data_IF_710029829517
#
_entry.id   IF_710029829517
#
_cell.length_a   1.000
_cell.length_b   1.000
_cell.length_c   1.000
_cell.angle_alpha   90.00
_cell.angle_beta   90.00
_cell.angle_gamma   90.00
#
_symmetry.space_group_name_H-M   'P 1'
#
loop_
_entity.id
_entity.type
_entity.pdbx_description
1 polymer ?
#
# COMPACT_ATOMS: atom_id res chain seq x y z
N UNK A 1 13.07 2.59 11.85
CA UNK A 1 12.61 1.58 10.46
C UNK A 1 11.71 2.69 9.63
N UNK A 2 11.57 2.27 8.75
CA UNK A 2 10.64 3.26 8.05
C UNK A 2 9.91 2.64 6.50
N UNK A 3 8.65 2.61 6.34
CA UNK A 3 8.27 2.08 4.81
C UNK A 3 9.53 1.97 3.68
N UNK A 4 9.10 1.45 2.71
CA UNK A 4 10.21 1.66 1.41
C UNK A 4 9.76 2.66 0.67
N UNK A 5 10.29 3.47 -0.07
CA UNK A 5 9.95 4.35 -1.04
C UNK A 5 8.96 3.55 -1.69
N UNK A 6 9.20 2.35 -2.37
CA UNK A 6 7.94 1.66 -3.26
C UNK A 6 7.05 1.38 -3.00
N UNK A 7 6.89 1.49 -1.34
CA UNK A 7 5.63 1.30 -0.71
C UNK A 7 4.91 2.67 -0.43
N UNK A 8 5.99 3.70 -0.62
CA UNK A 8 4.76 5.39 -0.54
C UNK A 8 4.87 5.35 -1.70
N UNK A 9 5.09 4.99 -2.96
CA UNK A 9 4.84 5.17 -4.22
C UNK A 9 3.44 4.26 -3.90
N UNK A 10 3.47 3.12 -3.93
CA UNK A 10 2.21 2.16 -3.95
C UNK A 10 0.97 3.26 -3.46
N UNK A 11 1.72 3.41 -2.02
CA UNK A 11 -0.08 4.26 -1.95
C UNK A 11 -0.21 5.81 -2.53
N UNK A 12 0.69 6.31 -2.78
CA UNK A 12 0.17 7.69 -3.91
C UNK A 12 -0.53 6.92 -5.25
N UNK A 13 -0.12 6.20 -5.57
CA UNK A 13 -0.77 5.48 -6.86
C UNK A 13 -2.02 4.90 -6.57
N UNK A 14 -2.24 4.45 -5.52
CA UNK A 14 -3.50 4.26 -5.08
C UNK A 14 -4.32 5.06 -4.61
N UNK A 15 -4.31 5.93 -3.89
CA UNK A 15 -4.86 7.16 -3.33
C UNK A 15 -5.62 7.95 -5.09
N UNK A 16 -4.29 8.36 -6.03
CA UNK A 16 -4.88 8.46 -7.34
C UNK A 16 -5.84 8.06 -8.10
N UNK A 17 -5.85 6.03 -8.09
CA UNK A 17 -6.64 5.52 -8.13
C UNK A 17 -8.24 5.56 -7.74
N UNK A 18 -8.17 5.56 -6.51
CA UNK A 18 -9.22 5.70 -5.62
C UNK A 18 -9.95 7.19 -6.19
N UNK A 19 -9.59 8.37 -6.15
CA UNK A 19 -10.06 9.42 -7.06
C UNK A 19 -10.39 9.58 -8.10
N UNK A 20 -10.01 8.45 -8.80
CA UNK A 20 -10.52 8.64 -10.67
C UNK A 20 -12.05 8.26 -10.96
N UNK A 21 -12.53 9.25 -11.81
CA UNK A 21 -13.57 8.80 -12.26
C UNK A 21 -13.38 8.16 -13.31
N UNK A 22 -13.01 6.67 -12.99
CA UNK A 22 -12.53 5.96 -14.35
C UNK A 22 -11.50 5.15 -14.44
N UNK A 23 -10.96 4.90 -15.37
CA UNK A 23 -9.34 4.33 -15.73
C UNK A 23 -8.69 5.51 -15.85
N UNK A 24 -7.48 5.32 -15.22
CA UNK A 24 -6.09 5.82 -15.60
C UNK A 24 -4.95 5.55 -16.57
N UNK A 25 -4.35 5.71 -17.48
CA UNK A 25 -3.66 5.42 -17.99
C UNK A 25 -2.23 5.66 -17.41
N UNK A 26 -0.84 4.76 -17.68
CA UNK A 26 0.26 4.79 -16.61
C UNK A 26 0.74 6.11 -16.65
N UNK A 27 0.62 6.54 -17.78
CA UNK A 27 1.41 8.22 -17.71
C UNK A 27 0.76 9.01 -16.88
N UNK A 28 -0.62 9.13 -16.83
CA UNK A 28 -1.46 9.90 -16.37
C UNK A 28 -1.28 9.78 -14.70
N UNK A 29 -1.11 8.20 -14.29
CA UNK A 29 -0.45 8.04 -12.94
C UNK A 29 0.66 8.40 -12.51
N UNK A 30 1.79 8.11 -13.37
CA UNK A 30 2.88 8.72 -13.30
C UNK A 30 3.41 10.28 -13.04
N UNK A 31 2.28 11.45 -13.78
CA UNK A 31 2.51 12.63 -13.90
C UNK A 31 1.65 12.91 -12.43
N UNK A 32 0.85 12.15 -12.27
CA UNK A 32 0.29 12.55 -10.72
C UNK A 32 0.49 12.55 -9.53
N UNK A 33 1.50 11.31 -9.31
CA UNK A 33 2.07 10.92 -8.41
C UNK A 33 3.35 11.14 -8.34
N UNK A 34 4.09 12.00 -9.10
CA UNK A 34 5.34 12.38 -9.21
C UNK A 34 6.29 11.10 -9.76
N UNK A 35 5.49 9.81 -9.59
CA UNK A 35 6.72 8.37 -9.43
C UNK A 35 6.78 8.47 -11.24
N UNK A 36 7.97 8.08 -11.70
CA UNK A 36 8.44 7.87 -13.11
C UNK A 36 7.50 6.48 -13.43
N UNK A 37 7.30 6.89 -14.69
CA UNK A 37 6.26 5.50 -15.77
C UNK A 37 6.80 4.54 -15.02
N UNK A 38 8.56 4.44 -15.18
CA UNK A 38 8.73 2.31 -14.78
C UNK A 38 8.61 2.08 -13.81
N UNK A 39 8.61 2.82 -12.75
CA UNK A 39 8.31 2.40 -11.04
C UNK A 39 7.22 2.26 -10.86
N UNK A 40 6.16 3.30 -12.05
CA UNK A 40 4.56 3.28 -11.76
C UNK A 40 4.02 1.80 -12.21
N UNK A 41 4.45 1.37 -13.68
CA UNK A 41 4.42 0.51 -14.24
C UNK A 41 5.11 -1.03 -13.33
N UNK A 42 5.81 -1.15 -12.59
CA UNK A 42 6.33 -2.24 -12.03
C UNK A 42 5.65 -2.03 -10.61
N UNK A 43 5.04 -1.11 -9.96
CA UNK A 43 4.47 -0.98 -8.92
C UNK A 43 2.64 -1.87 -8.93
N UNK A 44 2.37 -1.25 -10.42
CA UNK A 44 0.83 -1.10 -11.13
C UNK A 44 0.92 -2.88 -11.07
N UNK A 45 1.67 -3.21 -11.28
CA UNK A 45 2.01 -4.84 -11.80
C UNK A 45 2.08 -5.90 -10.07
N UNK A 46 2.18 -5.47 -9.59
CA UNK A 46 2.27 -5.72 -8.08
C UNK A 46 0.63 -5.69 -7.34
N UNK A 47 0.22 -4.36 -7.35
CA UNK A 47 -0.97 -4.09 -7.25
C UNK A 47 -2.49 -5.04 -7.88
N UNK A 48 -1.92 -5.18 -9.15
CA UNK A 48 -2.61 -5.89 -10.12
C UNK A 48 -2.62 -7.34 -9.35
N UNK A 49 -1.43 -8.27 -9.26
CA UNK A 49 -1.02 -9.64 -8.52
C UNK A 49 -1.93 -9.50 -7.12
N UNK A 50 -1.85 -8.57 -6.85
CA UNK A 50 -2.50 -8.39 -5.09
C UNK A 50 -3.92 -8.38 -5.42
N UNK A 51 -4.67 -8.30 -6.43
CA UNK A 51 -5.92 -7.98 -6.79
C UNK A 51 -6.72 -6.41 -6.25
N UNK A 52 -5.76 -5.38 -6.18
CA UNK A 52 -6.65 -4.32 -5.60
C UNK A 52 -6.30 -3.26 -6.90
N UNK A 53 -5.75 -3.58 -7.77
CA UNK A 53 -5.88 -2.82 -9.14
C UNK A 53 -6.11 -4.07 -10.39
N UNK A 54 -7.06 -3.29 -10.97
CA UNK A 54 -7.76 -3.55 -12.54
C UNK A 54 -6.84 -3.44 -13.35
N UNK A 55 -6.29 -4.02 -14.17
CA UNK A 55 -5.90 -3.66 -15.33
C UNK A 55 -6.61 -3.97 -16.82
N UNK A 56 -6.65 -2.76 -18.07
CA UNK A 56 -7.89 -3.50 -19.01
C UNK A 56 -6.23 -3.17 -20.00
N UNK A 57 -6.82 -3.43 -21.36
CA UNK A 57 -5.77 -3.55 -22.63
C UNK A 57 -6.62 -2.52 -23.42
N UNK A 58 -6.06 -2.26 -24.58
CA UNK A 58 -5.97 -1.69 -25.65
C UNK A 58 -5.71 0.07 -25.72
N UNK A 59 -6.69 0.84 -26.69
CA UNK A 59 -6.62 1.96 -26.88
C UNK A 59 -7.47 2.86 -25.61
N UNK A 60 -8.38 2.23 -25.04
CA UNK A 60 -8.90 2.79 -24.05
C UNK A 60 -8.65 1.94 -22.67
N UNK A 61 -7.35 1.35 -22.59
CA UNK A 61 -6.59 0.63 -21.66
C UNK A 61 -6.56 1.54 -20.48
N UNK A 62 -6.28 0.94 -19.53
CA UNK A 62 -5.41 1.60 -18.15
C UNK A 62 -5.64 0.93 -17.17
N UNK A 63 -6.05 1.59 -15.64
CA UNK A 63 -5.69 0.76 -14.40
C UNK A 63 -7.04 1.61 -13.64
N UNK A 64 -7.77 1.28 -12.75
CA UNK A 64 -8.49 0.97 -11.92
C UNK A 64 -8.41 0.27 -10.46
N UNK A 65 -9.49 0.47 -9.23
CA UNK A 65 -9.29 0.28 -8.32
C UNK A 65 -9.99 -1.06 -8.89
N UNK A 66 -9.91 -2.31 -7.93
CA UNK A 66 -10.57 -3.53 -8.04
C UNK A 66 -12.02 -3.38 -6.63
N UNK A 67 -11.80 -2.82 -6.03
CA UNK A 67 -12.71 -2.49 -5.09
C UNK A 67 -12.74 -1.30 -4.19
N UNK A 68 -14.40 -0.87 -3.88
CA UNK A 68 -14.13 0.32 -3.26
C UNK A 68 -13.27 0.79 -2.32
N UNK A 69 -12.79 2.50 -2.48
CA UNK A 69 -12.37 2.96 -1.63
C UNK A 69 -12.10 2.61 0.14
N UNK A 70 -13.09 2.79 0.48
CA UNK A 70 -13.20 1.85 1.96
C UNK A 70 -12.84 0.78 2.61
N UNK A 71 -12.74 -0.10 1.09
CA UNK A 71 -12.08 -1.92 1.67
C UNK A 71 -11.10 -2.14 1.31
N UNK A 72 -10.31 -0.46 1.04
CA UNK A 72 -8.97 -1.15 0.82
C UNK A 72 -8.05 0.13 1.99
N UNK A 73 -7.07 -0.88 2.85
CA UNK A 73 -6.65 -0.56 3.62
C UNK A 73 -5.34 0.31 3.26
N UNK A 74 -4.28 0.85 4.26
CA UNK A 74 -2.55 1.02 4.17
C UNK A 74 -2.00 -0.42 4.51
N UNK A 75 -2.48 -1.79 5.19
CA UNK A 75 -1.85 -2.03 5.40
C UNK A 75 -1.88 -3.36 4.11
N UNK A 76 -3.19 -3.21 3.01
CA UNK A 76 -3.33 -4.05 1.87
C UNK A 76 -1.82 -3.43 1.42
N UNK A 77 -2.22 -2.20 0.91
CA UNK A 77 -1.33 -1.70 -0.23
C UNK A 77 -0.01 -2.08 0.54
N UNK A 78 0.66 -1.93 1.90
CA UNK A 78 2.58 -2.14 1.82
C UNK A 78 2.61 -3.43 1.84
N UNK A 79 1.66 -4.29 2.22
CA UNK A 79 1.98 -5.78 1.97
C UNK A 79 1.66 -6.47 0.97
N UNK A 80 1.36 -5.71 -0.24
CA UNK A 80 1.14 -6.30 -2.08
C UNK A 80 2.81 -5.81 -2.05
N UNK A 81 3.40 -4.85 -1.70
CA UNK A 81 5.15 -4.70 -2.47
C UNK A 81 5.95 -5.15 -1.60
N UNK A 82 5.79 -4.93 -0.17
CA UNK A 82 6.70 -5.90 0.94
C UNK A 82 6.67 -7.16 1.06
N UNK A 83 5.38 -7.29 1.01
CA UNK A 83 5.11 -8.41 2.10
C UNK A 83 4.69 -8.30 3.03
N UNK A 84 4.32 -9.16 4.03
CA UNK A 84 3.50 -9.31 5.38
C UNK A 84 4.21 -8.59 6.38
N UNK A 85 3.88 -7.51 7.15
CA UNK A 85 4.57 -6.75 8.01
C UNK A 85 4.78 -7.50 9.49
N UNK A 86 6.08 -7.35 9.66
CA UNK A 86 6.49 -7.88 10.97
C UNK A 86 7.18 -6.97 11.66
N UNK A 87 7.61 -6.73 12.71
CA UNK A 87 8.35 -5.87 13.69
C UNK A 87 10.03 -6.16 13.76
N UNK A 88 9.84 -7.21 13.90
CA UNK A 88 11.11 -8.14 13.17
C UNK A 88 11.25 -9.25 12.62
N UNK A 89 12.68 -9.76 12.02
CA UNK A 89 12.73 -10.97 10.95
C UNK A 89 12.60 -11.92 11.59
N UNK A 90 12.57 -12.08 13.13
CA UNK A 90 12.15 -13.50 13.43
C UNK A 90 11.16 -13.72 13.73
N UNK A 91 10.03 -13.05 13.24
CA UNK A 91 8.31 -13.62 13.04
C UNK A 91 8.07 -13.64 11.71
N UNK A 92 9.10 -13.57 10.92
CA UNK A 92 8.65 -13.97 9.12
C UNK A 92 8.52 -15.40 9.52
N UNK A 93 7.57 -16.09 8.23
CA UNK A 93 7.49 -17.24 8.21
C UNK A 93 8.32 -18.26 7.92
N UNK A 94 9.71 -17.93 7.09
CA UNK A 94 10.94 -18.42 6.78
C UNK A 94 11.94 -17.62 7.83
N UNK A 95 12.49 -17.42 9.18
CA UNK A 95 12.93 -17.06 10.02
C UNK A 95 13.00 -18.31 10.53
N UNK A 96 14.52 -18.51 10.72
CA UNK A 96 15.38 -19.34 11.37
C UNK A 96 15.92 -18.95 12.40
N UNK A 97 16.10 -19.07 13.95
CA UNK A 97 16.53 -18.37 14.95
C UNK A 97 17.96 -18.89 15.13
N UNK A 98 19.37 -18.18 14.98
CA UNK A 98 20.49 -18.81 15.08
C UNK A 98 20.88 -19.62 16.76
N UNK A 99 19.67 -19.25 17.26
CA UNK A 99 20.21 -19.72 18.76
C UNK A 99 19.09 -21.16 19.31
N UNK A 100 18.39 -21.16 17.72
CA UNK A 100 17.44 -22.69 17.85
C UNK A 100 16.38 -22.20 18.69
N UNK A 101 16.02 -20.85 19.14
CA UNK A 101 15.28 -20.31 20.56
C UNK A 101 13.78 -20.24 19.41
N UNK A 102 13.44 -20.10 18.51
CA UNK A 102 11.95 -20.17 17.67
C UNK A 102 10.71 -20.16 18.74
N UNK A 103 9.98 -19.37 19.01
CA UNK A 103 8.60 -19.74 19.89
C UNK A 103 8.63 -19.77 21.20
N UNK A 104 10.23 -19.79 21.61
CA UNK A 104 10.45 -19.51 22.97
C UNK A 104 11.02 -18.56 23.63
N UNK A 105 11.32 -17.57 22.85
CA UNK A 105 12.07 -16.40 22.88
C UNK A 105 11.36 -15.22 23.60
N UNK A 106 11.51 -14.63 24.27
CA UNK A 106 10.45 -14.05 25.30
C UNK A 106 10.35 -12.54 24.58
N UNK A 107 11.54 -11.95 24.10
CA UNK A 107 11.44 -11.20 23.09
C UNK A 107 10.52 -11.21 21.41
N UNK A 108 10.21 -12.30 21.43
CA UNK A 108 9.21 -12.91 20.03
C UNK A 108 7.89 -12.49 20.27
N UNK A 109 7.39 -13.11 21.71
CA UNK A 109 6.32 -12.76 21.91
C UNK A 109 6.15 -11.00 22.36
N UNK A 110 7.04 -10.44 23.05
CA UNK A 110 7.15 -8.95 22.52
C UNK A 110 6.97 -8.07 21.41
N UNK A 111 7.80 -8.90 20.42
CA UNK A 111 7.83 -8.33 18.82
C UNK A 111 6.32 -8.77 18.06
N UNK A 112 5.69 -9.90 18.57
CA UNK A 112 4.29 -10.32 18.20
C UNK A 112 3.27 -9.21 18.69
N UNK A 113 3.60 -8.33 19.79
CA UNK A 113 2.61 -7.59 20.10
C UNK A 113 2.38 -6.56 19.40
N UNK A 114 3.89 -6.16 19.25
CA UNK A 114 3.88 -4.45 18.36
C UNK A 114 3.83 -4.93 17.18
N UNK A 115 3.81 -6.29 16.48
CA UNK A 115 3.54 -6.33 14.82
C UNK A 115 2.05 -5.90 14.66
N UNK A 116 0.96 -6.98 16.05
CA UNK A 116 -0.21 -6.82 15.83
C UNK A 116 -0.77 -5.63 16.29
N UNK A 117 -0.33 -4.90 17.63
CA UNK A 117 -0.47 -3.39 17.28
C UNK A 117 -0.48 -2.12 16.16
N UNK A 118 0.70 -2.35 15.52
CA UNK A 118 0.88 -1.62 13.94
C UNK A 118 -0.39 -2.46 13.14
N UNK A 119 -0.10 -3.77 12.55
CA UNK A 119 -0.84 -3.98 11.56
C UNK A 119 -2.22 -3.80 11.66
N UNK A 120 -3.13 -3.82 12.84
CA UNK A 120 -4.04 -3.03 13.49
C UNK A 120 -4.92 -1.96 12.95
N UNK A 121 -3.59 -1.05 13.57
CA UNK A 121 -3.81 0.73 13.28
C UNK A 121 -3.41 0.85 11.81
N UNK A 122 -2.27 0.07 10.98
CA UNK A 122 -2.49 0.30 9.13
C UNK A 122 -3.96 -0.46 8.93
N UNK A 123 -4.51 -1.11 8.98
CA UNK A 123 -5.68 -1.55 8.84
C UNK A 123 -7.11 -0.89 9.16
N UNK A 124 -7.32 0.41 10.26
CA UNK A 124 -8.15 0.70 10.72
C UNK A 124 -7.84 2.22 9.80
N UNK A 125 -6.78 2.43 8.90
CA UNK A 125 -6.91 3.34 7.81
C UNK A 125 -6.93 2.73 6.07
N UNK A 126 -8.38 3.56 5.79
CA UNK A 126 -8.81 2.63 4.56
C UNK A 126 -9.00 4.28 3.55
N UNK A 127 -8.83 4.39 2.53
CA UNK A 127 -8.42 4.88 1.22
C UNK A 127 -9.41 5.96 0.99
N UNK A 128 -11.01 5.61 1.79
CA UNK A 128 -12.04 6.92 1.40
C UNK A 128 -11.65 7.75 2.39
N UNK A 129 -11.56 7.21 3.66
CA UNK A 129 -11.23 8.30 5.05
C UNK A 129 -10.05 9.41 4.52
N UNK A 130 -8.69 8.77 4.15
CA UNK A 130 -7.05 9.24 3.47
C UNK A 130 -7.76 10.31 2.22
N UNK A 131 -9.06 9.89 1.72
CA UNK A 131 -9.03 10.66 0.34
C UNK A 131 -10.12 11.76 0.89
N UNK A 132 -11.03 11.64 1.81
CA UNK A 132 -11.65 13.12 2.24
C UNK A 132 -10.89 14.28 2.89
N UNK A 133 -9.06 13.82 3.52
CA UNK A 133 -8.85 14.47 3.76
C UNK A 133 -7.54 16.13 3.12
N UNK A 134 -7.75 15.17 1.96
CA UNK A 134 -7.24 15.90 0.56
C UNK A 134 -8.13 16.98 0.02
N UNK A 135 -9.67 16.73 0.25
CA UNK A 135 -10.50 18.02 -0.26
C UNK A 135 -10.66 19.18 0.56
N UNK A 136 -10.12 19.05 1.84
CA UNK A 136 -10.38 20.19 2.85
C UNK A 136 -9.10 21.05 2.49
N UNK A 137 -7.75 20.25 1.77
CA UNK A 137 -6.69 21.31 1.75
C UNK A 137 -6.32 22.40 1.02
N UNK A 138 -7.47 21.71 -0.35
CA UNK A 138 -7.52 22.66 -1.81
C UNK A 138 -8.45 23.04 -1.48
N UNK A 139 -9.58 23.35 -0.59
CA UNK A 139 -10.05 24.71 -0.09
C UNK A 139 -9.71 26.16 0.25
N UNK A 140 -8.45 25.74 0.83
CA UNK A 140 -8.14 27.82 0.93
C UNK A 140 -7.06 28.33 0.62
N UNK A 141 -7.29 27.79 -1.09
CA UNK A 141 -5.61 28.79 -1.97
C UNK A 141 -6.84 29.13 -2.80
N UNK A 142 -7.58 30.07 -3.16
CA UNK A 142 -8.18 31.14 -3.43
C UNK A 142 -8.75 32.23 -3.38
N UNK A 143 -7.71 33.48 -2.96
CA UNK A 143 -7.22 34.65 -3.57
C UNK A 143 -6.36 34.82 -3.95
#
# INVERSE_FOLDING_TARGET
MYITLEADYAVRITAALCRAEGKLDAKTISDQTCVTLRFSLKILRKLVSAGLVQSFKGTQGGYMIAMEPKDITLRMVIEAIEGKYCFSRCLQEDAECSRGASGKCPFQDAFCDITKMVSEKLDSHNFAELNSKYEVADGNNTK
#
